data_IF_382610756380
#
_entry.id   IF_382610756380
#
_cell.length_a   1.000
_cell.length_b   1.000
_cell.length_c   1.000
_cell.angle_alpha   90.00
_cell.angle_beta   90.00
_cell.angle_gamma   90.00
#
_symmetry.space_group_name_H-M   'P 1'
#
loop_
_entity.id
_entity.type
_entity.pdbx_description
1 polymer ?
#
# COMPACT_ATOMS: atom_id res chain seq x y z
N UNK A 1 -7.92 -20.27 -18.75
CA UNK A 1 -8.50 -19.37 -18.15
C UNK A 1 -7.94 -17.87 -18.76
N UNK A 2 -8.81 -16.69 -18.41
CA UNK A 2 -8.70 -15.51 -19.29
C UNK A 2 -7.62 -14.95 -17.97
N UNK A 3 -6.69 -13.99 -18.30
CA UNK A 3 -5.71 -13.52 -17.99
C UNK A 3 -5.31 -12.31 -18.59
N UNK A 4 -5.29 -10.92 -18.48
CA UNK A 4 -4.94 -9.53 -18.77
C UNK A 4 -3.37 -9.39 -18.67
N UNK A 5 -3.11 -9.24 -19.93
CA UNK A 5 -1.13 -9.14 -19.77
C UNK A 5 -0.80 -7.37 -20.04
N UNK A 6 -0.05 -7.16 -19.30
CA UNK A 6 0.53 -6.35 -19.89
C UNK A 6 1.55 -6.25 -20.92
N UNK A 7 1.39 -6.87 -22.08
CA UNK A 7 2.08 -6.82 -23.06
C UNK A 7 3.63 -5.98 -23.39
N UNK A 8 3.21 -5.31 -23.30
CA UNK A 8 4.40 -3.92 -23.21
C UNK A 8 4.03 -2.44 -23.22
N UNK A 9 4.62 -1.58 -22.79
CA UNK A 9 4.18 -0.22 -22.23
C UNK A 9 2.94 0.37 -22.94
N UNK A 10 1.48 0.65 -22.98
CA UNK A 10 0.35 0.98 -23.17
C UNK A 10 -0.44 -0.34 -23.73
N UNK A 11 -0.39 -1.24 -23.51
CA UNK A 11 -0.79 -2.73 -24.24
C UNK A 11 -1.13 -4.01 -23.35
N UNK A 12 -2.32 -3.65 -23.03
CA UNK A 12 -3.01 -4.71 -22.71
C UNK A 12 -4.04 -5.66 -22.86
N UNK A 13 -3.52 -6.51 -23.03
CA UNK A 13 -4.60 -7.87 -23.83
C UNK A 13 -4.81 -8.98 -23.05
N UNK A 14 -6.07 -9.54 -23.13
CA UNK A 14 -6.59 -10.77 -22.49
C UNK A 14 -6.06 -11.99 -23.62
N UNK A 15 -5.58 -12.72 -23.17
CA UNK A 15 -5.35 -13.65 -23.48
C UNK A 15 -5.77 -15.41 -22.73
N UNK A 16 -5.70 -16.35 -23.37
CA UNK A 16 -6.37 -17.75 -22.92
C UNK A 16 -5.07 -18.33 -22.35
N UNK A 17 -5.25 -19.01 -20.75
CA UNK A 17 -4.00 -19.84 -20.60
C UNK A 17 -4.40 -21.14 -19.95
N UNK A 18 -4.07 -22.19 -19.71
CA UNK A 18 -4.27 -22.87 -18.47
C UNK A 18 -4.21 -22.55 -17.41
N UNK A 19 -5.17 -23.12 -16.87
CA UNK A 19 -5.41 -23.19 -15.20
C UNK A 19 -3.78 -23.53 -15.01
N UNK A 20 -3.02 -23.01 -14.06
CA UNK A 20 -1.64 -22.84 -13.16
C UNK A 20 -1.87 -24.70 -12.32
N UNK A 21 -1.07 -25.69 -12.30
CA UNK A 21 -1.40 -26.53 -11.13
C UNK A 21 0.02 -26.12 -9.94
N UNK A 22 -0.54 -26.15 -9.05
CA UNK A 22 0.36 -25.40 -8.08
C UNK A 22 1.53 -26.15 -7.70
N UNK A 23 2.55 -26.05 -7.26
CA UNK A 23 3.24 -26.54 -6.45
C UNK A 23 3.41 -27.41 -5.34
N UNK A 24 4.15 -27.90 -4.89
CA UNK A 24 4.00 -28.63 -3.33
C UNK A 24 3.83 -27.74 -2.35
N UNK A 25 4.59 -26.59 -2.34
CA UNK A 25 4.11 -25.51 -1.61
C UNK A 25 3.31 -24.56 -1.87
N UNK A 26 2.26 -24.47 -2.53
CA UNK A 26 1.63 -23.82 -3.26
C UNK A 26 0.49 -24.27 -3.13
N UNK A 27 -0.66 -23.16 -2.94
CA UNK A 27 -2.02 -23.10 -2.87
C UNK A 27 -2.53 -22.48 -4.64
N UNK A 28 -3.45 -22.86 -5.35
CA UNK A 28 -4.06 -22.19 -6.38
C UNK A 28 -5.19 -21.66 -5.64
N UNK A 29 -5.49 -20.43 -6.33
CA UNK A 29 -5.93 -19.45 -6.03
C UNK A 29 -7.28 -18.98 -6.88
N UNK A 30 -8.73 -19.14 -6.50
CA UNK A 30 -9.48 -18.42 -7.61
C UNK A 30 -9.93 -16.79 -7.21
N UNK A 31 -9.42 -16.31 -7.96
CA UNK A 31 -9.31 -14.74 -7.69
C UNK A 31 -10.78 -14.36 -7.36
N UNK A 32 -10.84 -13.09 -6.29
CA UNK A 32 -12.02 -12.78 -5.97
C UNK A 32 -12.10 -10.95 -6.43
N UNK A 33 -11.10 -10.09 -6.14
CA UNK A 33 -11.06 -8.92 -6.18
C UNK A 33 -9.24 -8.17 -6.59
N UNK A 34 -9.03 -7.57 -7.49
CA UNK A 34 -7.80 -7.07 -7.00
C UNK A 34 -7.58 -5.74 -7.20
N UNK A 35 -6.71 -4.84 -6.68
CA UNK A 35 -6.68 -3.66 -6.18
C UNK A 35 -5.37 -3.23 -7.80
N UNK A 36 -5.81 -1.68 -7.94
CA UNK A 36 -5.25 -1.14 -9.12
C UNK A 36 -4.23 -0.28 -8.20
N UNK A 37 -2.91 -0.86 -8.27
CA UNK A 37 -1.87 0.12 -7.85
C UNK A 37 -1.50 1.36 -8.63
N UNK A 38 -0.52 2.20 -7.87
CA UNK A 38 -0.02 3.25 -8.57
C UNK A 38 1.68 3.04 -9.71
N UNK A 39 1.81 1.21 -9.03
CA UNK A 39 2.84 0.43 -9.65
C UNK A 39 2.28 -0.02 -10.93
N UNK A 40 1.46 -0.61 -11.25
CA UNK A 40 0.17 -1.35 -12.10
C UNK A 40 0.18 0.19 -13.23
N UNK A 41 -0.10 1.13 -12.85
CA UNK A 41 -0.44 2.34 -13.69
C UNK A 41 1.40 2.92 -14.18
N UNK A 42 1.92 2.92 -13.63
CA UNK A 42 3.89 3.12 -13.91
C UNK A 42 3.96 2.08 -14.97
N UNK A 43 3.88 0.69 -14.24
CA UNK A 43 4.22 -0.32 -15.38
C UNK A 43 3.38 -0.32 -16.47
N UNK A 44 2.45 -0.66 -16.41
CA UNK A 44 1.47 -0.01 -17.76
C UNK A 44 2.02 1.44 -18.46
N UNK A 45 2.61 2.28 -18.29
CA UNK A 45 3.12 3.65 -18.64
C UNK A 45 4.60 3.53 -18.99
N UNK A 46 4.95 1.96 -18.81
CA UNK A 46 6.60 1.84 -18.96
C UNK A 46 7.52 2.57 -18.01
N UNK A 47 7.20 3.15 -17.01
CA UNK A 47 8.00 4.14 -16.24
C UNK A 47 8.31 3.38 -15.16
N UNK A 48 8.31 1.78 -15.02
CA UNK A 48 8.57 1.18 -13.62
C UNK A 48 10.63 0.23 -14.38
N UNK A 49 10.90 1.05 -13.35
CA UNK A 49 12.27 0.23 -13.69
C UNK A 49 12.45 -1.21 -13.74
N UNK A 50 11.74 -1.55 -12.79
CA UNK A 50 11.91 -3.37 -12.08
C UNK A 50 10.98 -4.63 -12.88
N UNK A 51 10.85 -3.72 -14.14
CA UNK A 51 9.15 -4.57 -14.69
C UNK A 51 10.11 -5.55 -15.73
N UNK A 52 9.98 -6.72 -16.53
CA UNK A 52 10.13 -7.08 -17.48
C UNK A 52 8.59 -7.30 -18.58
N UNK A 53 8.68 -7.29 -19.52
CA UNK A 53 7.05 -7.31 -20.25
C UNK A 53 7.50 -8.61 -21.17
N UNK A 54 6.05 -9.72 -21.70
CA UNK A 54 5.13 -9.19 -21.35
C UNK A 54 4.70 -9.93 -19.45
N UNK A 55 3.84 -8.97 -18.58
CA UNK A 55 3.98 -9.35 -17.36
C UNK A 55 1.88 -9.24 -17.17
N UNK A 56 1.90 -10.12 -16.03
CA UNK A 56 0.49 -10.20 -15.63
C UNK A 56 0.66 -9.33 -13.90
N UNK A 57 -0.12 -7.89 -14.14
CA UNK A 57 0.01 -7.09 -13.41
C UNK A 57 -1.03 -7.33 -12.00
N UNK A 58 -1.33 -6.04 -11.20
CA UNK A 58 -1.96 -6.80 -9.88
C UNK A 58 -1.25 -7.87 -8.82
N UNK A 59 -1.38 -7.13 -7.58
CA UNK A 59 -0.43 -7.60 -6.55
C UNK A 59 -0.95 -7.37 -5.26
N UNK A 60 -2.38 -6.42 -5.44
CA UNK A 60 -3.52 -6.41 -4.24
C UNK A 60 -4.48 -7.25 -4.57
N UNK A 61 -4.44 -8.30 -3.59
CA UNK A 61 -5.21 -9.57 -3.95
C UNK A 61 -6.06 -10.17 -2.94
N UNK A 62 -7.29 -10.02 -3.41
CA UNK A 62 -8.18 -10.78 -2.67
C UNK A 62 -8.15 -12.22 -3.30
N UNK A 63 -8.36 -13.38 -2.69
CA UNK A 63 -8.76 -15.00 -3.20
C UNK A 63 -8.96 -15.86 -2.51
N UNK A 64 -10.05 -16.77 -3.59
CA UNK A 64 -10.50 -18.05 -2.64
C UNK A 64 -9.62 -19.49 -3.06
N UNK A 65 -9.21 -20.41 -2.00
CA UNK A 65 -8.12 -21.58 -2.11
C UNK A 65 -9.11 -22.22 -2.68
N UNK A 66 -8.81 -23.29 -4.12
CA UNK A 66 -9.36 -23.86 -4.65
C UNK A 66 -8.58 -25.36 -4.47
N UNK A 67 -7.29 -25.16 -4.50
CA UNK A 67 -6.68 -26.87 -4.01
C UNK A 67 -5.40 -26.17 -3.69
N UNK A 68 -4.32 -27.65 -3.36
CA UNK A 68 -2.99 -26.62 -2.44
C UNK A 68 -2.14 -27.92 -2.73
N UNK A 69 -1.01 -27.71 -2.72
CA UNK A 69 -0.08 -28.77 -3.00
C UNK A 69 0.23 -29.41 -1.52
N UNK A 70 1.40 -30.68 -1.93
CA UNK A 70 1.33 -32.02 -0.72
C UNK A 70 2.11 -31.49 0.45
N UNK A 71 2.89 -30.10 0.49
CA UNK A 71 3.25 -29.98 1.39
C UNK A 71 2.87 -28.51 2.24
N UNK A 72 1.39 -27.97 1.76
CA UNK A 72 0.86 -27.21 2.12
C UNK A 72 0.41 -27.85 3.42
N UNK A 73 -0.16 -27.10 4.76
CA UNK A 73 -0.59 -27.51 5.91
C UNK A 73 -1.78 -26.64 6.03
N UNK A 74 -1.83 -25.34 6.05
CA UNK A 74 -2.49 -24.52 7.16
C UNK A 74 -3.81 -24.31 6.09
N UNK A 75 -3.68 -24.04 4.85
CA UNK A 75 -4.70 -23.61 3.61
C UNK A 75 -5.83 -24.12 3.99
N UNK A 76 -6.89 -24.13 3.32
CA UNK A 76 -8.31 -24.31 3.73
C UNK A 76 -8.88 -24.27 2.36
N UNK A 77 -9.55 -25.26 1.95
CA UNK A 77 -10.67 -24.98 0.64
C UNK A 77 -11.72 -24.31 0.79
N UNK A 78 -12.16 -23.15 0.11
CA UNK A 78 -13.20 -22.30 0.18
C UNK A 78 -13.07 -21.31 1.39
N UNK A 79 -11.44 -21.37 1.85
CA UNK A 79 -11.31 -19.97 2.88
C UNK A 79 -10.67 -18.66 1.58
N UNK A 80 -10.83 -17.76 1.72
CA UNK A 80 -10.76 -16.87 1.39
C UNK A 80 -9.44 -16.21 2.49
N UNK A 81 -8.43 -15.20 1.25
CA UNK A 81 -6.92 -15.24 1.96
C UNK A 81 -6.93 -13.49 1.03
N UNK A 82 -6.25 -12.96 1.75
CA UNK A 82 -5.33 -11.76 1.53
C UNK A 82 -4.18 -12.37 1.11
N UNK A 83 -3.20 -11.87 -0.30
CA UNK A 83 -1.82 -12.02 -0.64
C UNK A 83 -1.21 -11.60 -0.12
N UNK A 84 -0.28 -11.97 0.45
CA UNK A 84 1.76 -11.18 0.76
C UNK A 84 2.28 -11.11 -0.31
N UNK A 85 2.47 -10.14 -1.03
CA UNK A 85 2.65 -9.97 -2.63
C UNK A 85 4.44 -10.15 -2.44
N UNK A 86 4.84 -9.96 -1.76
CA UNK A 86 6.47 -10.69 -1.24
C UNK A 86 7.07 -11.98 -0.71
N UNK A 87 7.95 -12.26 -2.27
CA UNK A 87 8.13 -13.73 -1.11
C UNK A 87 10.17 -13.69 -1.53
N UNK A 88 10.22 -13.83 -0.16
CA UNK A 88 11.60 -13.21 0.33
C UNK A 88 12.46 -14.22 -0.20
N UNK A 89 13.98 -14.34 -0.16
CA UNK A 89 14.46 -15.37 -0.67
C UNK A 89 14.77 -16.94 0.49
N UNK A 90 14.47 -15.97 2.07
CA UNK A 90 14.72 -17.08 3.42
C UNK A 90 15.93 -17.18 3.52
N UNK A 91 17.01 -16.35 3.24
CA UNK A 91 18.51 -17.17 3.15
C UNK A 91 19.70 -15.75 3.32
N UNK A 92 18.82 -14.41 3.02
CA UNK A 92 19.60 -13.67 3.32
C UNK A 92 20.10 -13.11 4.42
N UNK A 93 20.78 -11.70 4.97
CA UNK A 93 21.00 -11.56 6.56
C UNK A 93 19.51 -10.70 6.67
N UNK A 94 18.99 -9.89 6.08
CA UNK A 94 17.24 -9.33 6.65
C UNK A 94 16.50 -10.63 6.63
N UNK A 95 16.64 -11.68 6.01
CA UNK A 95 15.05 -13.24 6.06
C UNK A 95 16.19 -13.52 7.47
N UNK A 96 17.46 -13.87 8.02
CA UNK A 96 17.48 -14.39 9.13
C UNK A 96 17.47 -13.84 10.23
N UNK A 97 16.82 -12.54 9.71
CA UNK A 97 16.51 -11.42 10.96
C UNK A 97 15.70 -11.01 10.99
N UNK A 98 14.21 -12.00 10.53
CA UNK A 98 13.04 -12.02 10.15
C UNK A 98 12.54 -10.84 9.62
N UNK A 99 13.24 -9.86 8.71
CA UNK A 99 13.44 -8.80 7.73
C UNK A 99 13.11 -8.88 6.41
N UNK A 100 11.63 -9.94 6.42
CA UNK A 100 11.58 -10.36 5.37
C UNK A 100 11.20 -9.62 4.01
N UNK A 101 10.25 -8.10 4.27
CA UNK A 101 10.20 -7.41 3.71
C UNK A 101 11.89 -6.51 3.27
N UNK A 102 12.65 -6.45 3.84
CA UNK A 102 14.08 -5.87 3.18
C UNK A 102 14.41 -7.01 2.38
N UNK A 103 14.05 -8.17 2.00
CA UNK A 103 15.11 -9.15 1.56
C UNK A 103 15.75 -8.43 0.24
N UNK A 104 16.74 -8.56 0.48
CA UNK A 104 18.05 -8.28 -0.87
C UNK A 104 17.44 -8.66 -2.14
N UNK A 105 17.14 -10.05 -2.36
CA UNK A 105 16.44 -10.92 -3.38
C UNK A 105 14.94 -10.98 -3.55
N UNK A 106 14.54 -10.06 -2.94
CA UNK A 106 12.65 -10.32 -3.04
C UNK A 106 12.11 -10.05 -4.13
N UNK A 107 11.16 -10.98 -4.15
CA UNK A 107 10.13 -11.32 -5.27
C UNK A 107 9.01 -10.93 -5.30
N UNK A 108 8.09 -10.42 -6.47
CA UNK A 108 6.62 -9.43 -5.59
C UNK A 108 5.91 -10.55 -7.23
N UNK A 109 4.57 -10.97 -6.49
CA UNK A 109 3.82 -11.10 -7.57
C UNK A 109 2.82 -9.71 -8.20
N UNK A 110 3.24 -9.87 -9.28
CA UNK A 110 2.50 -8.93 -10.10
C UNK A 110 3.93 -7.62 -10.29
N UNK A 111 4.90 -8.07 -9.62
CA UNK A 111 6.15 -6.99 -10.46
C UNK A 111 7.22 -8.13 -11.18
N UNK A 112 7.43 -8.98 -10.05
CA UNK A 112 8.60 -9.93 -10.99
C UNK A 112 7.99 -10.84 -11.52
N UNK A 113 6.77 -11.44 -10.98
CA UNK A 113 6.29 -12.75 -11.64
C UNK A 113 4.85 -12.30 -11.72
N UNK A 114 3.99 -13.24 -12.56
CA UNK A 114 2.95 -13.03 -12.65
C UNK A 114 1.84 -12.73 -11.60
N UNK A 115 0.92 -11.89 -12.04
CA UNK A 115 0.10 -11.13 -10.57
C UNK A 115 -1.26 -11.95 -10.34
N UNK A 116 -2.33 -11.22 -10.22
CA UNK A 116 -4.02 -11.32 -9.91
C UNK A 116 -4.86 -10.21 -10.91
N UNK A 117 -4.16 -10.21 -12.02
CA UNK A 117 -5.00 -9.88 -13.42
C UNK A 117 -5.13 -11.15 -14.39
N UNK A 118 -5.82 -12.55 -13.49
CA UNK A 118 -6.15 -13.37 -13.80
C UNK A 118 -7.25 -14.69 -12.89
N UNK A 119 -7.88 -15.17 -13.61
CA UNK A 119 -9.00 -15.28 -12.77
C UNK A 119 -8.35 -16.57 -11.80
N UNK A 120 -7.11 -17.29 -12.24
CA UNK A 120 -6.64 -18.31 -11.09
C UNK A 120 -5.34 -17.89 -11.12
N UNK A 121 -4.31 -18.24 -9.74
CA UNK A 121 -2.73 -17.70 -9.25
C UNK A 121 -2.34 -19.05 -8.46
N UNK A 122 -1.09 -19.53 -9.09
CA UNK A 122 -0.43 -20.28 -7.67
C UNK A 122 0.02 -18.99 -6.71
N UNK A 123 -0.06 -19.54 -5.72
CA UNK A 123 0.81 -18.42 -4.20
C UNK A 123 1.36 -19.61 -3.54
N UNK A 124 2.41 -19.16 -3.24
CA UNK A 124 2.69 -19.99 -1.91
C UNK A 124 2.37 -20.06 -0.63
N UNK A 125 2.05 -20.80 0.59
CA UNK A 125 1.34 -20.81 1.50
C UNK A 125 1.60 -20.01 2.04
N UNK A 126 3.25 -19.76 2.68
CA UNK A 126 3.64 -18.89 3.34
C UNK A 126 2.95 -17.05 3.05
N UNK A 127 2.25 -17.16 1.74
CA UNK A 127 2.30 -15.44 1.41
C UNK A 127 0.58 -15.78 1.38
N UNK A 128 -0.25 -16.40 2.01
CA UNK A 128 -1.67 -16.18 2.62
C UNK A 128 -1.87 -15.83 4.08
N UNK A 129 -2.60 -14.84 3.92
CA UNK A 129 -3.01 -14.32 5.06
C UNK A 129 -4.57 -14.49 5.48
N UNK A 130 -5.50 -15.10 6.07
CA UNK A 130 -7.21 -15.73 5.77
C UNK A 130 -7.72 -14.63 6.55
N UNK A 131 -8.98 -14.13 5.10
CA UNK A 131 -9.93 -13.48 5.60
C UNK A 131 -11.01 -13.95 6.49
N UNK A 132 -11.63 -13.26 7.13
CA UNK A 132 -12.97 -13.46 8.30
C UNK A 132 -14.03 -13.17 7.16
N UNK A 133 -15.25 -13.56 7.54
CA UNK A 133 -16.38 -13.26 6.50
C UNK A 133 -16.87 -11.97 6.72
N UNK A 134 -16.55 -11.18 7.88
CA UNK A 134 -17.02 -9.84 7.49
C UNK A 134 -16.16 -8.93 6.79
N UNK A 135 -14.86 -9.40 6.07
CA UNK A 135 -14.08 -8.74 5.17
C UNK A 135 -14.70 -9.36 4.19
N UNK A 136 -14.78 -8.02 3.42
CA UNK A 136 -15.21 -8.46 1.25
C UNK A 136 -14.12 -8.57 0.80
N UNK A 137 -14.68 -8.79 -0.26
CA UNK A 137 -13.60 -9.40 -1.30
C UNK A 137 -13.06 -8.01 -1.74
N UNK A 138 -13.52 -6.90 -1.74
CA UNK A 138 -12.57 -5.64 -1.94
C UNK A 138 -12.09 -5.05 -0.82
N UNK A 139 -12.30 -5.14 0.13
CA UNK A 139 -11.93 -4.92 0.67
C UNK A 139 -10.32 -5.79 1.36
N UNK A 140 -10.41 -7.38 1.09
CA UNK A 140 -9.59 -8.26 1.73
C UNK A 140 -8.41 -8.17 0.14
N UNK A 141 -8.64 -7.13 -0.85
CA UNK A 141 -7.81 -7.17 -1.92
C UNK A 141 -7.02 -6.11 -1.24
N UNK A 142 -7.64 -4.69 -1.18
CA UNK A 142 -7.18 -3.34 -0.14
C UNK A 142 -6.17 -3.24 1.44
N UNK A 143 -6.55 -5.08 1.21
CA UNK A 143 -5.57 -5.02 2.95
C UNK A 143 -4.01 -5.23 2.50
N UNK A 144 -3.62 -5.41 1.45
CA UNK A 144 -1.84 -4.91 1.21
C UNK A 144 -1.60 -3.50 1.16
N UNK A 145 -2.49 -2.46 0.29
CA UNK A 145 -2.42 -1.00 0.71
C UNK A 145 -2.25 -0.33 1.54
N UNK A 146 -3.23 -0.88 2.81
CA UNK A 146 -3.45 -0.87 4.04
C UNK A 146 -2.34 -1.11 4.94
N UNK A 147 -1.82 -2.51 4.53
CA UNK A 147 -0.58 -3.06 5.41
C UNK A 147 0.95 -2.06 5.10
N UNK A 148 1.00 -1.72 4.18
CA UNK A 148 2.12 -0.44 3.58
C UNK A 148 2.14 0.35 4.92
N UNK A 149 0.63 1.43 4.98
CA UNK A 149 0.33 2.14 5.93
C UNK A 149 0.54 1.69 7.34
N UNK A 150 0.26 0.27 7.60
CA UNK A 150 0.45 -0.10 8.77
C UNK A 150 2.24 -0.44 9.15
N UNK A 151 2.77 -0.60 8.78
CA UNK A 151 4.20 -1.18 8.50
C UNK A 151 4.78 0.31 8.73
N UNK A 152 4.51 1.78 8.02
CA UNK A 152 5.34 2.65 8.56
C UNK A 152 4.85 2.99 9.98
N UNK A 153 3.29 2.98 10.24
CA UNK A 153 2.89 3.25 11.40
C UNK A 153 3.34 2.52 12.34
N UNK A 154 3.94 1.10 12.40
CA UNK A 154 4.38 0.35 13.31
C UNK A 154 6.04 1.09 13.50
N UNK A 155 7.22 0.79 12.45
CA UNK A 155 8.32 1.34 12.14
C UNK A 155 8.44 2.63 12.98
N UNK A 156 7.37 3.84 13.08
CA UNK A 156 7.75 4.60 13.48
C UNK A 156 7.19 4.61 14.92
N UNK A 157 7.12 3.59 15.37
CA UNK A 157 6.37 3.03 16.34
C UNK A 157 4.90 4.33 17.42
N UNK A 158 4.38 4.91 16.41
CA UNK A 158 3.58 5.60 17.29
C UNK A 158 2.33 4.54 18.42
N UNK A 159 2.16 5.95 19.34
CA UNK A 159 1.76 5.52 20.44
C UNK A 159 0.26 6.64 20.54
N UNK A 160 -0.43 6.10 21.14
CA UNK A 160 -1.84 7.44 21.08
C UNK A 160 -1.42 8.53 21.96
N UNK A 161 -2.49 9.16 21.48
CA UNK A 161 -1.82 10.92 21.95
C UNK A 161 -0.78 11.71 21.48
N UNK A 162 -0.06 11.05 20.77
CA UNK A 162 0.89 11.68 19.65
C UNK A 162 0.44 12.61 18.59
N UNK A 163 1.44 13.67 18.62
CA UNK A 163 0.90 14.61 17.28
C UNK A 163 1.72 14.10 16.21
N UNK A 164 0.69 13.51 15.01
CA UNK A 164 1.14 12.62 13.51
C UNK A 164 1.13 13.49 12.31
N UNK A 165 1.75 14.07 11.65
CA UNK A 165 1.63 14.50 10.65
C UNK A 165 2.02 13.45 9.42
N UNK A 166 1.01 13.33 8.53
CA UNK A 166 0.66 12.49 7.27
C UNK A 166 1.30 13.41 6.06
N UNK A 167 1.92 13.54 5.63
CA UNK A 167 2.54 14.10 3.95
C UNK A 167 1.78 13.48 3.04
N UNK A 168 0.84 14.09 2.00
CA UNK A 168 0.53 13.29 0.98
C UNK A 168 -0.90 12.58 1.19
N UNK A 169 -2.30 12.40 0.35
CA UNK A 169 -3.03 11.91 0.91
C UNK A 169 -3.76 11.47 -0.18
N UNK A 170 -2.83 10.55 -1.15
CA UNK A 170 -2.98 9.88 -1.77
C UNK A 170 -3.36 7.97 -1.21
N UNK A 171 -3.53 7.03 -1.58
CA UNK A 171 -4.17 6.02 -1.24
C UNK A 171 -3.36 5.28 -0.24
N UNK A 172 -1.57 5.52 0.19
CA UNK A 172 -0.26 4.98 1.26
C UNK A 172 -1.23 5.99 2.57
N UNK A 173 -0.75 7.01 1.80
CA UNK A 173 -1.64 8.38 2.93
C UNK A 173 -2.71 7.98 3.76
N UNK A 174 -3.78 7.87 3.32
CA UNK A 174 -5.15 7.34 3.74
C UNK A 174 -4.71 6.75 4.24
N UNK A 175 -4.71 5.46 4.35
CA UNK A 175 -4.43 4.81 4.77
C UNK A 175 -3.19 4.16 6.44
N UNK A 176 -2.42 4.96 5.64
CA UNK A 176 -1.20 5.66 6.87
C UNK A 176 -2.20 6.32 7.92
N UNK A 177 -2.85 7.59 7.91
CA UNK A 177 -3.63 8.55 8.42
C UNK A 177 -4.64 7.76 9.37
N UNK A 178 -5.39 6.60 8.62
CA UNK A 178 -6.73 5.72 9.28
C UNK A 178 -6.14 4.83 10.13
N UNK A 179 -4.45 4.23 10.27
CA UNK A 179 -4.05 3.77 10.71
C UNK A 179 -3.92 4.06 12.39
N UNK A 180 -2.43 5.43 11.90
CA UNK A 180 -2.66 5.84 13.09
C UNK A 180 -3.25 6.42 14.02
N UNK A 181 -4.81 7.04 13.49
CA UNK A 181 -5.46 7.38 14.10
C UNK A 181 -6.15 6.45 14.77
N UNK A 182 -6.49 4.92 14.00
CA UNK A 182 -6.93 4.01 15.15
C UNK A 182 -6.09 3.29 15.83
N UNK A 183 -5.10 3.69 16.09
CA UNK A 183 -3.74 3.48 17.58
C UNK A 183 -4.00 5.03 18.38
N UNK A 184 -5.00 5.90 18.09
CA UNK A 184 -5.52 6.65 19.18
C UNK A 184 -4.36 7.79 18.96
N UNK A 185 -3.77 8.09 18.15
CA UNK A 185 -2.82 9.47 17.99
C UNK A 185 -3.51 10.73 17.18
N UNK A 186 -3.10 11.96 17.93
CA UNK A 186 -3.65 13.08 17.19
C UNK A 186 -3.50 13.44 15.57
N UNK A 187 -4.07 13.24 14.32
CA UNK A 187 -3.34 13.06 13.07
C UNK A 187 -3.95 14.26 12.72
N UNK A 188 -3.11 14.86 11.42
CA UNK A 188 -3.16 15.56 10.66
C UNK A 188 -2.43 15.51 8.99
N UNK A 189 -3.29 15.77 8.20
CA UNK A 189 -2.67 15.48 7.12
C UNK A 189 -2.76 16.70 6.58
N UNK A 190 -1.45 16.56 5.39
CA UNK A 190 -1.08 17.36 4.11
C UNK A 190 -1.35 17.26 2.77
N UNK A 191 -1.36 17.78 2.10
CA UNK A 191 -1.90 17.51 0.64
C UNK A 191 -1.91 19.00 -0.11
N UNK A 192 -1.23 19.15 -0.96
CA UNK A 192 -1.40 20.08 -2.28
C UNK A 192 -2.94 20.44 -3.20
N UNK A 193 -3.58 19.08 -2.96
CA UNK A 193 -4.59 19.08 -3.69
C UNK A 193 -6.20 18.73 -3.26
N UNK A 194 -6.79 20.32 -3.27
CA UNK A 194 -7.76 20.89 -2.31
C UNK A 194 -9.05 19.29 -1.96
N UNK A 195 -9.11 18.90 -3.36
CA UNK A 195 -10.00 17.64 -3.17
C UNK A 195 -9.38 16.29 -2.29
N UNK A 196 -8.27 15.87 -2.42
CA UNK A 196 -8.16 14.87 -1.52
C UNK A 196 -7.95 15.53 -0.12
N UNK A 197 -7.50 16.95 0.03
CA UNK A 197 -8.00 17.63 1.60
C UNK A 197 -9.52 17.23 1.95
N UNK A 198 -10.20 17.38 1.23
CA UNK A 198 -11.23 17.46 1.68
C UNK A 198 -11.96 16.14 2.03
N UNK A 199 -12.09 15.14 0.96
CA UNK A 199 -11.64 13.94 1.34
C UNK A 199 -11.12 13.32 2.49
N UNK A 200 -9.90 13.65 2.82
CA UNK A 200 -9.58 13.34 4.34
C UNK A 200 -10.61 14.18 5.52
N UNK A 201 -11.56 15.04 5.50
CA UNK A 201 -12.40 15.56 6.40
C UNK A 201 -13.42 15.00 6.43
N UNK A 202 -13.72 14.46 4.93
CA UNK A 202 -14.92 13.78 5.31
C UNK A 202 -14.90 12.36 5.40
N UNK A 203 -13.95 11.41 5.74
CA UNK A 203 -14.15 10.43 5.35
C UNK A 203 -12.86 9.88 6.77
N UNK A 204 -12.60 10.79 7.27
CA UNK A 204 -11.44 10.47 8.57
C UNK A 204 -12.13 11.65 9.62
N UNK A 205 -12.81 12.13 9.53
CA UNK A 205 -12.50 13.24 10.45
C UNK A 205 -11.77 13.78 11.13
N UNK A 206 -10.67 14.29 10.22
CA UNK A 206 -9.34 14.48 10.78
C UNK A 206 -8.77 15.69 10.22
N UNK A 207 -8.15 16.94 10.69
CA UNK A 207 -7.62 18.09 10.14
C UNK A 207 -6.70 18.01 8.97
N UNK A 208 -7.31 18.43 7.48
CA UNK A 208 -6.18 18.44 6.51
C UNK A 208 -5.83 19.63 6.26
N UNK A 209 -4.92 20.12 5.92
CA UNK A 209 -4.27 21.61 5.42
C UNK A 209 -2.96 21.52 4.01
N UNK A 210 -3.30 22.84 3.51
CA UNK A 210 -1.94 23.02 1.95
C UNK A 210 -0.62 23.37 3.04
N UNK A 211 0.30 22.16 2.28
CA UNK A 211 1.37 22.40 3.72
C UNK A 211 2.21 23.67 2.49
N UNK A 212 1.67 24.46 1.30
CA UNK A 212 2.39 25.35 0.47
C UNK A 212 1.32 26.55 0.86
N UNK A 213 0.95 26.72 2.02
CA UNK A 213 0.47 28.62 2.45
C UNK A 213 1.56 28.61 3.30
N UNK A 214 1.71 29.82 3.62
CA UNK A 214 2.36 30.96 4.50
C UNK A 214 2.16 30.81 6.03
N UNK A 215 0.75 30.72 6.44
CA UNK A 215 0.29 29.85 7.44
C UNK A 215 0.14 28.73 7.77
N UNK A 216 0.62 27.75 6.96
CA UNK A 216 0.88 26.07 7.12
C UNK A 216 1.39 26.05 8.60
N UNK A 217 2.37 26.22 9.04
CA UNK A 217 3.41 25.78 9.69
C UNK A 217 2.62 26.60 11.34
N UNK A 218 1.86 27.62 11.36
CA UNK A 218 1.19 27.91 12.48
C UNK A 218 0.18 27.33 12.63
N UNK A 219 -0.90 26.89 11.43
CA UNK A 219 -2.48 26.08 11.55
C UNK A 219 -1.86 24.66 11.79
N UNK A 220 -0.87 24.02 11.67
CA UNK A 220 -0.14 22.95 12.06
C UNK A 220 -0.09 23.19 13.88
N UNK A 221 0.75 23.91 14.15
CA UNK A 221 0.99 24.07 15.93
C UNK A 221 -0.38 24.18 16.53
N UNK A 222 -1.28 24.73 16.29
CA UNK A 222 -2.86 25.02 16.52
C UNK A 222 -3.41 24.06 16.91
N UNK A 223 -3.25 23.23 15.26
CA UNK A 223 -4.15 21.37 15.75
C UNK A 223 -3.42 20.50 16.61
N UNK A 224 -2.01 20.85 16.85
CA UNK A 224 -1.17 20.64 18.15
C UNK A 224 -1.23 20.37 19.34
N UNK A 225 -1.65 21.75 19.39
CA UNK A 225 -1.59 22.28 20.78
C UNK A 225 -0.56 23.24 20.99
N UNK A 226 0.33 23.25 20.38
CA UNK A 226 1.32 24.64 19.95
C UNK A 226 2.40 23.69 20.00
N UNK A 227 2.55 23.00 19.50
CA UNK A 227 4.07 22.20 18.94
C UNK A 227 3.78 21.47 17.52
N UNK A 228 5.17 21.35 16.55
CA UNK A 228 5.11 20.64 16.10
C UNK A 228 4.45 19.07 15.79
N UNK A 229 4.80 18.13 14.77
CA UNK A 229 4.58 16.40 15.29
C UNK A 229 5.14 16.01 16.07
N UNK A 230 5.38 14.89 16.48
CA UNK A 230 6.11 14.39 16.83
C UNK A 230 7.05 13.26 16.06
N UNK A 231 5.72 12.68 15.20
CA UNK A 231 6.26 11.89 13.81
C UNK A 231 5.97 12.42 12.48
N UNK A 232 6.12 12.87 11.25
CA UNK A 232 6.04 12.86 9.71
C UNK A 232 6.03 11.91 9.73
N UNK A 233 5.43 11.13 8.95
CA UNK A 233 5.02 10.18 8.01
C UNK A 233 4.83 10.70 6.29
N UNK A 234 6.04 10.84 5.43
CA UNK A 234 6.18 11.19 3.99
C UNK A 234 5.88 10.71 3.26
N UNK A 235 4.18 10.00 2.60
CA UNK A 235 3.90 9.26 1.55
C UNK A 235 3.43 9.79 -0.01
N UNK A 236 4.37 10.81 -0.58
CA UNK A 236 4.40 11.61 -1.65
C UNK A 236 5.36 11.00 -2.34
N UNK A 237 6.41 10.67 -2.07
CA UNK A 237 7.65 10.24 -3.01
C UNK A 237 8.04 11.58 -4.20
N UNK A 238 7.75 13.00 -3.55
CA UNK A 238 8.35 14.49 -3.89
C UNK A 238 9.20 14.97 -3.22
N UNK A 239 10.59 15.17 -3.93
CA UNK A 239 11.66 15.66 -3.16
C UNK A 239 11.60 16.84 -2.44
N UNK A 240 10.72 17.98 -3.19
CA UNK A 240 10.79 19.31 -2.67
C UNK A 240 9.90 18.75 -0.64
N UNK A 241 9.07 18.05 -0.96
CA UNK A 241 8.20 17.29 -0.02
C UNK A 241 9.32 16.87 1.24
N UNK A 242 9.61 15.80 1.17
CA UNK A 242 10.63 15.40 1.62
C UNK A 242 12.11 15.73 2.32
N UNK A 243 12.57 16.45 1.61
CA UNK A 243 13.48 17.81 2.31
C UNK A 243 13.03 18.63 3.23
N UNK A 244 11.80 18.77 3.20
CA UNK A 244 10.88 19.92 4.15
C UNK A 244 10.74 19.27 5.01
N UNK A 245 10.54 18.14 5.27
CA UNK A 245 10.08 17.44 6.72
C UNK A 245 10.89 17.76 7.90
N UNK A 246 11.83 17.86 8.07
CA UNK A 246 13.19 18.20 8.97
C UNK A 246 12.12 19.57 9.47
N UNK A 247 11.52 20.71 8.58
CA UNK A 247 10.85 21.70 9.47
C UNK A 247 9.51 21.67 10.32
N UNK A 248 9.10 20.42 9.55
CA UNK A 248 7.71 20.03 10.40
C UNK A 248 7.49 18.75 11.36
N UNK A 249 9.15 18.57 11.83
CA UNK A 249 9.25 18.05 13.39
C UNK A 249 9.45 18.30 14.72
N UNK A 250 9.04 18.32 15.80
CA UNK A 250 9.40 18.77 16.57
C UNK A 250 11.21 18.13 17.22
N UNK A 251 11.41 18.84 18.15
CA UNK A 251 12.80 18.35 19.02
C UNK A 251 12.37 17.06 19.07
N UNK A 252 13.55 16.16 19.02
CA UNK A 252 13.46 14.30 19.70
C UNK A 252 12.64 13.84 18.60
N UNK A 253 11.86 14.50 17.89
CA UNK A 253 10.86 13.87 16.45
C UNK A 253 11.33 12.75 15.54
N UNK A 254 10.66 12.04 14.95
CA UNK A 254 10.97 10.86 13.74
C UNK A 254 10.25 11.21 12.46
N UNK A 255 11.02 11.03 11.32
CA UNK A 255 10.25 11.37 9.79
C UNK A 255 10.79 9.63 9.54
N UNK A 256 9.83 9.51 8.91
CA UNK A 256 9.58 8.28 8.13
C UNK A 256 8.96 8.47 6.56
N UNK A 257 10.16 8.05 5.62
CA UNK A 257 9.36 8.26 4.74
C UNK A 257 8.85 6.96 4.02
N UNK A 258 7.75 7.11 3.32
CA UNK A 258 7.16 5.88 2.96
C UNK A 258 6.78 5.82 1.24
N UNK A 259 7.18 7.28 0.92
CA UNK A 259 7.09 7.77 -0.65
C UNK A 259 8.50 7.32 -1.23
N UNK A 260 8.69 6.69 -2.15
CA UNK A 260 9.76 6.13 -2.97
C UNK A 260 10.04 7.57 -3.82
N UNK A 261 11.06 8.52 -3.79
CA UNK A 261 12.08 9.56 -4.64
C UNK A 261 13.06 8.60 -5.34
N UNK A 262 13.00 9.21 -6.94
CA UNK A 262 13.92 7.90 -7.82
C UNK A 262 14.90 9.44 -7.58
N UNK A 263 16.23 9.43 -7.11
CA UNK A 263 16.97 10.42 -7.28
C UNK A 263 17.93 11.02 -5.56
N UNK A 264 18.17 12.35 -5.32
CA UNK A 264 18.73 12.48 -4.23
C UNK A 264 17.79 13.14 -3.45
N UNK A 265 18.04 13.40 -2.66
CA UNK A 265 17.27 14.00 -0.85
C UNK A 265 18.81 14.73 -0.66
N UNK A 266 18.16 16.07 -0.19
CA UNK A 266 18.69 17.23 0.53
C UNK A 266 17.86 17.64 2.05
N UNK A 267 18.89 16.89 2.78
CA UNK A 267 18.87 17.40 4.36
C UNK A 267 19.21 18.86 4.58
N UNK A 268 18.31 19.38 5.89
CA UNK A 268 19.14 20.79 6.06
C UNK A 268 19.90 20.09 7.23
N UNK A 269 21.40 20.15 7.57
CA UNK A 269 21.78 19.29 8.41
C UNK A 269 21.97 20.06 9.97
N UNK A 270 22.49 21.54 9.52
CA UNK A 270 21.75 22.22 10.93
C UNK A 270 20.47 21.66 11.58
N UNK A 271 19.70 22.15 11.23
CA UNK A 271 17.95 21.56 11.69
C UNK A 271 18.11 20.25 12.26
N UNK A 272 18.31 19.28 11.14
CA UNK A 272 18.05 18.21 11.68
C UNK A 272 19.07 17.41 12.74
N UNK A 273 20.42 18.24 12.99
CA UNK A 273 20.79 17.62 13.89
C UNK A 273 20.49 18.47 15.28
N UNK A 274 20.30 19.94 14.96
CA UNK A 274 19.65 20.79 16.51
C UNK A 274 18.12 19.73 16.98
N UNK A 275 17.82 19.26 15.80
CA UNK A 275 16.79 18.87 16.53
C UNK A 275 16.53 17.51 17.30
N UNK A 276 18.03 16.75 16.92
CA UNK A 276 18.01 15.03 17.54
C UNK A 276 17.20 14.37 16.55
N UNK A 277 17.23 14.40 15.13
CA UNK A 277 15.63 14.09 14.50
C UNK A 277 16.12 12.15 14.25
N UNK A 278 15.27 11.36 14.00
CA UNK A 278 15.51 10.47 13.82
C UNK A 278 14.97 9.99 12.43
N UNK A 279 15.69 9.94 11.27
CA UNK A 279 15.30 9.50 10.17
C UNK A 279 14.97 8.07 9.55
N UNK A 280 13.83 7.71 9.21
CA UNK A 280 13.92 6.22 9.13
C UNK A 280 13.15 6.11 7.77
N UNK A 281 13.33 5.28 6.94
CA UNK A 281 12.30 4.59 5.80
C UNK A 281 11.62 3.28 6.12
N UNK A 282 10.26 2.94 5.11
CA UNK A 282 9.39 2.14 5.34
C UNK A 282 9.22 1.33 3.98
N UNK A 283 9.07 0.12 3.76
CA UNK A 283 9.09 -0.87 2.33
C UNK A 283 8.62 -1.74 2.90
N UNK A 284 7.14 -1.81 1.57
CA UNK A 284 6.75 -3.30 1.72
C UNK A 284 5.68 -3.27 3.10
N UNK A 285 5.54 -4.77 3.29
CA UNK A 285 4.80 -5.25 4.85
C UNK A 285 5.06 -6.41 4.80
N UNK A 286 4.85 -6.66 6.16
CA UNK A 286 5.23 -8.02 6.96
C UNK A 286 4.24 -8.57 7.29
N UNK A 287 3.41 -10.18 7.34
CA UNK A 287 2.44 -10.77 7.93
C UNK A 287 1.51 -10.01 9.11
N UNK A 288 2.54 -9.46 10.36
CA UNK A 288 1.71 -9.14 11.58
C UNK A 288 1.32 -7.32 10.63
N UNK A 289 1.55 -7.16 9.79
CA UNK A 289 1.15 -5.45 9.40
C UNK A 289 -0.60 -5.73 8.34
N UNK A 290 -0.49 -7.23 7.76
CA UNK A 290 -1.54 -7.44 7.13
C UNK A 290 -2.85 -8.30 8.05
N UNK A 291 -2.73 -8.86 9.46
CA UNK A 291 -2.69 -9.01 10.43
C UNK A 291 -3.74 -7.80 11.03
N UNK A 292 -2.96 -7.47 11.44
CA UNK A 292 -3.25 -5.85 12.21
C UNK A 292 -4.32 -5.32 11.51
N UNK A 293 -4.04 -5.25 9.63
CA UNK A 293 -5.22 -3.92 8.68
C UNK A 293 -6.33 -5.19 8.60
N UNK A 294 -6.64 -6.22 8.88
CA UNK A 294 -7.50 -7.22 8.58
C UNK A 294 -8.37 -7.17 10.14
N UNK A 295 -7.88 -7.34 11.20
CA UNK A 295 -8.75 -6.96 12.24
C UNK A 295 -9.18 -5.38 12.89
N UNK A 296 -8.55 -4.43 12.38
CA UNK A 296 -8.90 -3.01 12.02
C UNK A 296 -10.65 -3.08 11.23
N UNK A 297 -10.37 -4.03 10.40
CA UNK A 297 -11.87 -3.99 9.43
C UNK A 297 -12.61 -4.63 9.99
N UNK A 298 -12.17 -6.15 10.94
CA UNK A 298 -13.15 -6.78 10.97
C UNK A 298 -13.96 -6.21 12.05
N UNK A 299 -13.24 -5.38 13.17
CA UNK A 299 -13.58 -4.38 14.05
C UNK A 299 -14.13 -3.05 13.74
N UNK A 300 -14.48 -3.09 12.54
CA UNK A 300 -14.78 -1.52 11.89
C UNK A 300 -14.36 -0.24 12.04
N UNK A 301 -12.93 -0.39 12.63
CA UNK A 301 -12.41 0.62 12.61
C UNK A 301 -11.61 1.61 11.56
N UNK A 302 -11.27 0.54 10.40
CA UNK A 302 -11.09 1.21 9.19
C UNK A 302 -11.77 0.21 8.08
N UNK A 303 -12.10 1.35 6.93
CA UNK A 303 -13.38 0.65 5.66
C UNK A 303 -12.62 1.06 4.46
N UNK A 304 -12.77 0.10 3.60
CA UNK A 304 -12.13 0.04 2.24
C UNK A 304 -12.67 1.18 1.28
N UNK A 305 -13.81 1.93 1.58
CA UNK A 305 -14.47 3.29 1.46
C UNK A 305 -13.98 4.62 1.83
N UNK A 306 -12.80 4.26 2.41
CA UNK A 306 -11.90 5.62 2.93
C UNK A 306 -11.01 5.80 0.91
N UNK A 307 -10.61 4.77 0.61
CA UNK A 307 -10.00 4.94 -0.54
C UNK A 307 -10.97 4.32 -1.99
N UNK A 308 -11.44 3.11 -1.68
CA UNK A 308 -12.07 2.40 -2.84
C UNK A 308 -13.25 3.49 -3.29
N UNK A 309 -12.89 4.48 -4.81
CA UNK A 309 -13.73 4.88 -5.47
C UNK A 309 -13.94 4.33 -7.00
N UNK A 310 -13.79 3.42 -7.08
CA UNK A 310 -13.88 3.02 -8.30
C UNK A 310 -13.98 1.42 -8.50
N UNK A 311 -14.72 0.83 -9.10
CA UNK A 311 -15.20 -0.71 -9.36
C UNK A 311 -15.29 -1.05 -10.82
N UNK A 312 -14.09 -2.07 -11.53
CA UNK A 312 -13.93 -2.55 -12.29
C UNK A 312 -14.55 -3.78 -12.87
N UNK A 313 -14.97 -3.95 -13.97
CA UNK A 313 -15.22 -5.85 -13.91
C UNK A 313 -13.82 -6.22 -14.96
N UNK A 314 -13.43 -7.42 -14.26
CA UNK A 314 -12.29 -7.87 -14.89
C UNK A 314 -12.03 -8.22 -16.15
N UNK A 315 -14.01 -8.90 -16.95
CA UNK A 315 -13.76 -8.95 -18.01
C UNK A 315 -14.21 -8.36 -19.16
N UNK A 316 -13.97 -7.00 -18.58
CA UNK A 316 -13.93 -5.37 -19.38
C UNK A 316 -12.95 -4.25 -19.18
N UNK A 317 -11.98 -4.36 -18.24
CA UNK A 317 -11.50 -2.94 -17.77
C UNK A 317 -10.44 -2.92 -18.61
N UNK A 318 -9.82 -4.37 -19.69
CA UNK A 318 -8.54 -3.82 -20.47
C UNK A 318 -9.24 -3.78 -21.54
N UNK A 319 -10.08 -3.85 -22.14
CA UNK A 319 -10.85 -3.02 -23.32
C UNK A 319 -10.23 -1.74 -23.70
N UNK A 320 -9.94 -0.78 -22.72
CA UNK A 320 -9.86 0.47 -22.53
C UNK A 320 -9.30 0.97 -21.18
N UNK A 321 -8.02 0.11 -20.90
CA UNK A 321 -7.47 0.35 -19.61
C UNK A 321 -6.58 1.70 -19.45
N UNK A 322 -6.31 2.20 -20.49
CA UNK A 322 -5.68 3.82 -20.53
C UNK A 322 -6.67 4.79 -20.17
N UNK A 323 -7.98 4.45 -20.93
CA UNK A 323 -8.91 5.00 -20.69
C UNK A 323 -9.36 5.70 -18.98
N UNK A 324 -9.68 4.09 -18.73
CA UNK A 324 -10.49 3.79 -17.69
C UNK A 324 -9.99 3.85 -16.09
N UNK A 325 -8.20 3.38 -16.61
CA UNK A 325 -7.68 3.43 -15.30
C UNK A 325 -6.35 4.70 -14.97
N UNK A 326 -5.61 4.57 -16.34
CA UNK A 326 -4.85 5.38 -16.44
C UNK A 326 -5.03 7.18 -16.30
N UNK A 327 -5.46 7.72 -17.31
CA UNK A 327 -6.56 8.82 -17.26
C UNK A 327 -7.56 9.11 -16.23
N UNK A 328 -8.26 8.30 -15.37
CA UNK A 328 -8.94 9.06 -14.58
C UNK A 328 -8.41 9.41 -13.51
N UNK A 329 -8.80 10.63 -13.39
CA UNK A 329 -7.87 11.57 -12.44
C UNK A 329 -8.62 11.77 -11.12
N UNK A 330 -10.31 11.07 -10.83
CA UNK A 330 -10.76 10.67 -9.99
C UNK A 330 -10.98 9.78 -9.40
N UNK A 331 -9.80 8.82 -9.71
CA UNK A 331 -9.73 7.63 -9.15
C UNK A 331 -8.68 7.22 -7.68
N UNK A 332 -8.99 7.49 -6.78
CA UNK A 332 -7.93 7.31 -5.87
C UNK A 332 -7.68 5.84 -5.84
N UNK A 333 -8.76 4.89 -5.44
CA UNK A 333 -8.59 3.51 -5.51
C UNK A 333 -9.40 2.85 -6.62
N UNK A 334 -8.89 1.55 -7.61
CA UNK A 334 -9.72 1.17 -8.44
C UNK A 334 -9.84 -0.34 -7.58
N UNK A 335 -10.79 -1.27 -7.77
CA UNK A 335 -10.34 -2.71 -7.50
C UNK A 335 -11.31 -3.08 -8.46
N UNK A 336 -10.91 -4.26 -9.00
CA UNK A 336 -11.62 -5.11 -10.23
C UNK A 336 -11.95 -6.27 -9.60
N UNK A 337 -13.03 -6.90 -9.91
CA UNK A 337 -13.86 -8.09 -9.33
C UNK A 337 -14.33 -9.34 -10.23
N UNK A 338 -14.25 -10.27 -10.27
CA UNK A 338 -14.43 -11.85 -11.07
C UNK A 338 -15.58 -11.79 -11.09
#
# INVERSE_FOLDING_TARGET
MKTLICQQPGVMEYVEKDIPTPADNEVLLKIKAVGICGTDIHAFAGRQPFFSYPRVLGHEICAEAVSRGSQCQTAQSDQRYSVIPCIPCGECAACREEKTNCCERVSLYGVHQDGGFSEYLAVREDNLVPLPDEVSDSAGALVECFAIGAHAVRRAEIKAEQNVLVVGAGPIGLATAAIARAKGAHVVVADIDCQRRQHVVDHLAINAFNPTQEDFIAALREAFGGELACVVLDATGNKASMSHDVNLIRHGGKIVFIGLYIGELVIDDPTFHKKETTLLSSRNATQEDFALVIELMRSNKIHENLMKNQAFDFFSVGEDYQRNVVENKNMVKGVITF
#
